data_IF_534876140821
#
_entry.id   IF_534876140821
#
_cell.length_a   1.000
_cell.length_b   1.000
_cell.length_c   1.000
_cell.angle_alpha   90.00
_cell.angle_beta   90.00
_cell.angle_gamma   90.00
#
_symmetry.space_group_name_H-M   'P 1'
#
loop_
_entity.id
_entity.type
_entity.pdbx_description
1 polymer ?
#
# COMPACT_ATOMS: atom_id res chain seq x y z
N UNK A 1 46.83 20.30 9.26
CA UNK A 1 46.18 19.95 10.32
C UNK A 1 44.60 21.17 10.32
N UNK A 2 44.20 22.32 10.13
CA UNK A 2 43.39 23.37 9.95
C UNK A 2 42.61 22.74 8.59
N UNK A 3 42.92 22.36 7.64
CA UNK A 3 42.83 22.70 6.65
C UNK A 3 41.82 21.06 6.15
N UNK A 4 42.57 19.78 6.73
CA UNK A 4 42.13 19.06 6.89
C UNK A 4 41.06 18.63 7.69
N UNK A 5 40.73 19.39 8.49
CA UNK A 5 39.30 19.13 9.59
C UNK A 5 38.21 19.90 8.52
N UNK A 6 38.27 20.91 7.73
CA UNK A 6 37.61 21.57 6.98
C UNK A 6 37.59 20.76 5.65
N UNK A 7 38.34 20.07 5.23
CA UNK A 7 37.82 19.04 3.67
C UNK A 7 37.15 18.22 4.46
N UNK A 8 37.32 17.23 5.28
CA UNK A 8 36.97 16.23 5.88
C UNK A 8 35.06 16.71 6.47
N UNK A 9 34.77 17.69 7.21
CA UNK A 9 33.69 18.40 7.82
C UNK A 9 32.86 18.41 6.27
N UNK A 10 33.04 18.94 5.14
CA UNK A 10 32.35 19.25 3.95
C UNK A 10 32.33 17.70 3.38
N UNK A 11 33.11 17.17 3.17
CA UNK A 11 32.79 15.36 2.55
C UNK A 11 31.79 14.78 4.06
N UNK A 12 31.72 15.29 4.99
CA UNK A 12 30.77 14.31 5.91
C UNK A 12 29.77 14.89 6.02
N UNK A 13 29.23 16.24 5.58
CA UNK A 13 27.86 16.95 5.31
C UNK A 13 27.03 16.57 4.34
N UNK A 14 28.14 16.66 2.98
CA UNK A 14 27.50 16.06 1.48
C UNK A 14 27.14 14.74 1.47
N UNK A 15 27.76 13.52 1.89
CA UNK A 15 27.39 11.82 2.68
C UNK A 15 26.31 12.38 3.37
N UNK A 16 25.92 12.73 4.29
CA UNK A 16 24.56 12.51 5.27
C UNK A 16 23.67 13.95 4.58
N UNK A 17 23.70 14.38 3.64
CA UNK A 17 23.09 14.90 2.97
C UNK A 17 22.53 14.43 1.50
N UNK A 18 23.07 13.55 1.15
CA UNK A 18 23.11 12.61 0.15
C UNK A 18 22.34 11.43 0.29
N UNK A 19 22.61 10.57 1.91
CA UNK A 19 22.01 9.62 2.50
C UNK A 19 21.00 9.98 2.96
N UNK A 20 20.27 11.38 3.81
CA UNK A 20 19.47 11.49 4.11
C UNK A 20 17.94 11.84 2.55
N UNK A 21 18.66 12.55 1.67
CA UNK A 21 17.73 12.75 0.51
C UNK A 21 17.53 11.65 -0.04
N UNK A 22 18.28 10.26 -0.04
CA UNK A 22 17.76 9.22 -0.51
C UNK A 22 17.25 8.45 0.07
N UNK A 23 16.77 8.48 1.27
CA UNK A 23 15.63 8.27 2.26
C UNK A 23 14.49 8.23 2.46
N UNK A 24 14.39 9.77 2.64
CA UNK A 24 13.15 10.78 2.52
C UNK A 24 12.57 10.95 1.16
N UNK A 25 12.85 10.48 0.47
CA UNK A 25 12.55 10.94 -0.98
C UNK A 25 11.47 9.78 -1.51
N UNK A 26 11.67 8.21 -1.47
CA UNK A 26 11.27 7.23 -2.27
C UNK A 26 9.76 7.20 -0.89
N UNK A 27 10.11 7.22 0.32
CA UNK A 27 9.02 6.97 1.36
C UNK A 27 7.99 7.74 0.90
N UNK A 28 8.10 8.91 0.67
CA UNK A 28 6.85 9.89 0.60
C UNK A 28 6.02 9.51 -0.92
N UNK A 29 6.46 8.45 -1.71
CA UNK A 29 5.67 8.47 -2.50
C UNK A 29 4.47 6.81 -2.06
N UNK A 30 4.47 6.33 -1.25
CA UNK A 30 3.53 5.47 -1.20
C UNK A 30 2.85 5.53 -0.26
N UNK A 31 3.52 6.94 1.02
CA UNK A 31 1.88 7.20 1.53
C UNK A 31 1.19 8.32 0.91
N UNK A 32 1.56 8.87 -0.39
CA UNK A 32 0.55 9.70 -0.77
C UNK A 32 -0.53 8.75 -1.98
N UNK A 33 0.13 7.94 -1.90
CA UNK A 33 -0.87 6.79 -2.63
C UNK A 33 -1.61 6.14 -1.86
N UNK A 34 -1.47 6.09 -0.77
CA UNK A 34 -2.69 5.61 0.42
C UNK A 34 -3.44 6.21 0.51
N UNK A 35 -3.06 7.31 0.64
CA UNK A 35 -4.09 8.83 1.44
C UNK A 35 -4.68 9.03 0.23
N UNK A 36 -4.50 8.62 -0.57
CA UNK A 36 -5.24 9.28 -2.42
C UNK A 36 -6.36 7.99 -2.00
N UNK A 37 -6.56 7.35 -1.99
CA UNK A 37 -7.65 6.17 -2.53
C UNK A 37 -8.62 6.13 -0.97
N UNK A 38 -7.83 6.21 -0.04
CA UNK A 38 -8.79 6.45 1.08
C UNK A 38 -9.88 7.67 1.03
N UNK A 39 -9.75 8.68 0.45
CA UNK A 39 -10.49 9.82 0.12
C UNK A 39 -11.21 9.84 -0.88
N UNK A 40 -11.20 8.75 -2.10
CA UNK A 40 -12.13 8.06 -2.66
C UNK A 40 -13.24 7.49 -2.50
N UNK A 41 -13.11 6.69 -1.07
CA UNK A 41 -13.96 5.68 -0.64
C UNK A 41 -15.47 6.50 -0.40
N UNK A 42 -16.16 5.75 -0.69
CA UNK A 42 -17.83 6.37 -0.12
C UNK A 42 -18.30 5.44 0.46
N UNK A 43 -19.78 5.70 1.27
CA UNK A 43 -20.79 4.88 1.43
C UNK A 43 -20.97 4.36 0.39
N UNK A 44 -21.41 2.80 0.49
CA UNK A 44 -22.14 1.79 -0.39
C UNK A 44 -20.50 1.25 -1.40
N UNK A 45 -20.07 1.70 -1.44
CA UNK A 45 -18.64 1.06 -2.43
C UNK A 45 -17.47 -0.46 -1.79
N UNK A 46 -17.59 -1.33 -2.53
CA UNK A 46 -17.04 -2.28 -2.42
C UNK A 46 -15.72 -2.44 -2.44
N UNK A 47 -15.17 -2.93 -1.57
CA UNK A 47 -14.18 -2.79 -0.94
C UNK A 47 -13.60 -3.99 -0.40
N UNK A 48 -11.82 -4.56 -0.70
CA UNK A 48 -11.24 -5.54 -0.22
C UNK A 48 -10.58 -4.86 1.00
N UNK A 49 -10.04 -5.68 2.18
CA UNK A 49 -9.33 -5.34 3.17
C UNK A 49 -7.68 -5.76 3.13
N UNK A 50 -6.69 -5.76 3.91
CA UNK A 50 -6.07 -6.73 4.30
C UNK A 50 -5.47 -7.89 3.92
N UNK A 51 -6.65 -8.11 4.78
CA UNK A 51 -7.36 -9.45 5.13
C UNK A 51 -7.57 -10.78 3.81
N UNK A 52 -7.90 -9.71 3.13
CA UNK A 52 -8.82 -10.59 2.12
C UNK A 52 -10.32 -10.51 1.79
N UNK A 53 -10.63 -9.85 2.64
CA UNK A 53 -11.96 -10.17 2.70
C UNK A 53 -12.83 -8.77 1.89
N UNK A 54 -13.89 -9.29 1.56
CA UNK A 54 -14.44 -8.46 0.43
C UNK A 54 -16.03 -8.01 1.48
N UNK A 55 -16.09 -6.77 1.84
CA UNK A 55 -17.59 -6.44 1.99
C UNK A 55 -17.86 -4.78 1.08
N UNK A 56 -18.97 -4.59 1.70
CA UNK A 56 -19.41 -3.06 1.26
C UNK A 56 -19.38 -2.05 2.43
N UNK A 57 -19.07 -0.88 2.75
CA UNK A 57 -18.85 0.19 3.34
C UNK A 57 -20.32 0.38 3.34
N UNK A 58 -20.79 0.55 4.37
CA UNK A 58 -22.54 0.92 5.54
C UNK A 58 -22.35 2.42 5.66
N UNK A 59 -21.37 2.68 6.56
CA UNK A 59 -20.86 3.88 7.04
C UNK A 59 -19.25 4.07 7.29
N UNK A 60 -19.24 5.22 7.12
CA UNK A 60 -18.09 5.82 7.12
C UNK A 60 -18.13 7.19 8.07
N UNK A 61 -16.64 7.31 9.23
CA UNK A 61 -16.73 8.09 9.82
C UNK A 61 -15.50 8.77 9.59
N UNK A 62 -15.31 9.91 8.58
CA UNK A 62 -13.95 10.31 8.59
C UNK A 62 -13.35 11.11 9.24
N UNK A 63 -13.97 11.40 10.27
CA UNK A 63 -13.28 12.55 11.39
C UNK A 63 -12.54 11.58 12.07
N UNK A 64 -13.09 10.31 12.57
CA UNK A 64 -12.43 9.14 13.31
C UNK A 64 -11.25 8.12 12.78
N UNK A 65 -11.49 8.37 11.39
CA UNK A 65 -10.80 7.71 10.66
C UNK A 65 -11.09 6.12 10.46
N UNK A 66 -12.42 5.65 10.90
CA UNK A 66 -13.22 4.84 11.13
C UNK A 66 -14.34 4.07 9.84
N UNK A 67 -14.59 2.98 9.63
CA UNK A 67 -15.63 2.67 8.67
C UNK A 67 -16.06 1.65 9.26
N UNK A 68 -17.82 1.15 8.89
CA UNK A 68 -18.28 0.20 8.90
C UNK A 68 -18.69 -0.69 7.89
N UNK A 69 -17.62 -1.96 7.94
CA UNK A 69 -18.12 -2.45 6.86
C UNK A 69 -19.04 -3.96 6.62
N UNK A 70 -20.52 -3.84 5.63
CA UNK A 70 -20.86 -5.42 5.70
C UNK A 70 -20.49 -6.12 4.91
N UNK A 71 -20.29 -7.66 5.94
CA UNK A 71 -19.35 -8.66 5.21
C UNK A 71 -20.57 -9.93 4.73
N UNK A 72 -21.48 -9.97 6.02
CA UNK A 72 -22.25 -10.82 5.40
C UNK A 72 -23.70 -9.85 5.89
N UNK A 73 -24.91 -10.98 5.23
CA UNK A 73 -26.35 -10.45 6.52
C UNK A 73 -26.27 -10.24 8.02
N UNK A 74 -26.52 -9.43 8.71
CA UNK A 74 -26.03 -8.81 10.39
C UNK A 74 -24.71 -9.10 10.64
N UNK A 75 -24.06 -8.85 9.46
CA UNK A 75 -22.72 -8.94 10.58
C UNK A 75 -21.72 -7.40 9.37
N UNK A 76 -21.65 -6.89 10.76
CA UNK A 76 -20.45 -5.33 10.47
C UNK A 76 -19.70 -5.67 11.35
N UNK A 77 -18.49 -5.17 10.57
CA UNK A 77 -17.28 -4.85 10.87
C UNK A 77 -17.01 -3.39 11.23
N UNK A 78 -16.27 -3.10 12.50
CA UNK A 78 -15.83 -1.81 12.63
C UNK A 78 -14.41 -1.62 12.55
N UNK A 79 -13.69 -1.11 11.13
CA UNK A 79 -12.57 -1.42 11.29
C UNK A 79 -11.99 0.32 10.48
N UNK A 80 -10.32 0.75 10.94
CA UNK A 80 -10.08 1.65 10.48
C UNK A 80 -9.91 1.43 9.16
N UNK A 81 -10.34 2.86 8.47
CA UNK A 81 -10.06 3.50 7.05
C UNK A 81 -9.23 2.97 6.35
N UNK A 82 -8.07 3.19 7.09
CA UNK A 82 -6.35 3.07 6.29
C UNK A 82 -6.53 1.54 6.21
N UNK A 83 -6.79 0.66 6.52
CA UNK A 83 -7.40 -1.04 6.26
C UNK A 83 -8.05 -1.74 4.73
N UNK A 84 -8.68 -0.58 4.58
CA UNK A 84 -9.25 -0.79 3.12
C UNK A 84 -7.88 -0.10 2.29
N UNK A 85 -8.09 -1.24 1.53
CA UNK A 85 -7.13 -1.39 0.22
C UNK A 85 -7.33 -0.94 -1.29
N UNK A 86 -8.02 -1.27 -1.85
CA UNK A 86 -8.54 -1.16 -3.17
C UNK A 86 -10.63 -1.84 -3.52
N UNK A 87 -10.31 -0.87 -4.37
CA UNK A 87 -11.91 -1.21 -4.69
C UNK A 87 -12.19 -2.94 -5.28
N UNK A 88 -13.23 -3.62 -4.67
CA UNK A 88 -13.47 -4.42 -5.49
C UNK A 88 -13.79 -4.51 -6.85
N UNK A 89 -12.97 -4.44 -7.84
CA UNK A 89 -13.29 -5.11 -8.94
C UNK A 89 -13.15 -6.27 -9.61
N UNK A 90 -14.44 -7.04 -9.92
CA UNK A 90 -14.18 -8.69 -10.15
C UNK A 90 -13.18 -8.79 -11.08
N UNK A 91 -13.13 -8.21 -12.13
CA UNK A 91 -12.29 -8.82 -13.47
C UNK A 91 -10.95 -8.06 -13.42
N UNK A 92 -10.44 -7.57 -12.41
CA UNK A 92 -9.07 -7.48 -12.18
C UNK A 92 -8.30 -8.32 -10.62
N UNK A 93 -9.43 -8.45 -10.09
CA UNK A 93 -8.78 -9.81 -9.40
C UNK A 93 -9.11 -11.10 -9.96
N UNK A 94 -10.05 -10.84 -11.00
CA UNK A 94 -9.67 -12.95 -11.72
C UNK A 94 -8.47 -12.73 -12.48
N UNK A 95 -7.85 -11.43 -13.35
CA UNK A 95 -6.90 -11.30 -14.07
C UNK A 95 -5.70 -11.43 -12.91
N UNK A 96 -5.73 -11.16 -11.35
CA UNK A 96 -4.10 -11.01 -11.14
C UNK A 96 -3.83 -12.60 -10.29
N UNK A 97 -5.03 -13.44 -10.17
CA UNK A 97 -5.18 -14.71 -9.80
C UNK A 97 -4.73 -15.89 -11.06
N UNK A 98 -5.01 -14.79 -12.41
CA UNK A 98 -4.63 -16.23 -13.29
C UNK A 98 -3.24 -16.31 -13.59
N UNK A 99 -2.65 -14.71 -13.36
CA UNK A 99 -1.14 -14.66 -13.14
C UNK A 99 -0.25 -15.46 -12.55
N UNK A 100 -0.92 -15.51 -11.41
CA UNK A 100 -0.20 -15.89 -10.03
C UNK A 100 0.11 -17.85 -10.46
N UNK A 101 -0.59 -18.43 -11.46
CA UNK A 101 -0.33 -19.51 -11.64
C UNK A 101 0.03 -19.89 -12.77
N UNK A 102 0.43 -18.79 -13.56
CA UNK A 102 1.44 -19.08 -14.48
C UNK A 102 2.66 -19.07 -14.15
N UNK A 103 3.33 -18.21 -13.33
CA UNK A 103 4.45 -18.22 -12.90
C UNK A 103 5.32 -19.49 -11.91
N UNK A 104 3.86 -20.48 -12.05
CA UNK A 104 4.69 -21.96 -10.87
C UNK A 104 4.74 -22.60 -11.53
N UNK A 105 4.26 -22.45 -13.10
CA UNK A 105 4.81 -23.79 -14.36
C UNK A 105 6.28 -23.02 -15.17
N UNK A 106 7.38 -22.82 -14.57
CA UNK A 106 8.44 -22.68 -15.46
C UNK A 106 8.87 -24.77 -16.14
N UNK A 107 8.39 -24.73 -17.05
CA UNK A 107 9.08 -26.15 -17.47
C UNK A 107 10.07 -26.30 -16.65
N UNK A 108 10.24 -27.35 -16.07
CA UNK A 108 11.46 -28.20 -16.26
C UNK A 108 11.79 -28.82 -17.13
N UNK A 109 12.64 -28.46 -17.71
CA UNK A 109 13.56 -28.54 -18.75
C UNK A 109 13.63 -30.02 -18.96
N UNK A 110 13.12 -30.66 -20.11
CA UNK A 110 13.42 -31.95 -20.74
C UNK A 110 14.74 -31.79 -21.00
N UNK A 111 15.48 -32.66 -20.42
CA UNK A 111 16.83 -32.97 -20.76
C UNK A 111 16.78 -34.47 -20.27
N UNK A 112 16.85 -35.47 -21.49
CA UNK A 112 17.40 -36.57 -21.82
C UNK A 112 18.74 -36.58 -21.57
#
# INVERSE_FOLDING_TARGET
MSGEIVAVGVVLILILAAYWSFVIFPKQRDFKKHNNYVRTLRVGDEVITYGGIIGTISRMDQESGVAWVKVAENVELKMITAALTRPYEPDEVAANAAIGVEESVTPTTNRA
#
